data_IF_974122057782
#
_entry.id   IF_974122057782
#
_cell.length_a   1.000
_cell.length_b   1.000
_cell.length_c   1.000
_cell.angle_alpha   90.00
_cell.angle_beta   90.00
_cell.angle_gamma   90.00
#
_symmetry.space_group_name_H-M   'P 1'
#
loop_
_entity.id
_entity.type
_entity.pdbx_description
1 polymer ?
#
# COMPACT_ATOMS: atom_id res chain seq x y z
N UNK A 1 -21.16 25.58 -0.70
CA UNK A 1 -19.76 25.71 -0.54
C UNK A 1 -19.58 24.82 0.59
N UNK A 2 -20.60 25.00 1.80
CA UNK A 2 -20.31 24.22 3.23
C UNK A 2 -20.98 22.83 3.14
N UNK A 3 -21.56 22.49 2.74
CA UNK A 3 -21.51 20.72 2.40
C UNK A 3 -20.37 19.69 2.44
N UNK A 4 -19.43 20.94 1.24
CA UNK A 4 -18.04 19.94 1.00
C UNK A 4 -16.87 20.42 2.34
N UNK A 5 -16.98 21.40 3.26
CA UNK A 5 -16.33 21.12 3.80
C UNK A 5 -16.72 20.39 5.28
N UNK A 6 -18.17 20.05 5.31
CA UNK A 6 -18.92 19.01 6.08
C UNK A 6 -18.24 17.71 6.14
N UNK A 7 -17.92 17.38 4.19
CA UNK A 7 -17.36 16.26 3.94
C UNK A 7 -16.25 15.31 4.39
N UNK A 8 -15.53 16.54 4.12
CA UNK A 8 -14.32 16.45 4.54
C UNK A 8 -13.62 16.26 5.98
N UNK A 9 -14.15 17.16 6.89
CA UNK A 9 -13.98 16.85 8.14
C UNK A 9 -14.24 15.65 8.53
N UNK A 10 -15.33 14.55 8.17
CA UNK A 10 -15.74 13.36 8.37
C UNK A 10 -15.15 12.58 7.81
N UNK A 11 -14.21 12.76 6.34
CA UNK A 11 -13.43 11.18 6.01
C UNK A 11 -11.89 11.78 7.50
N UNK A 12 -11.41 12.43 7.57
CA UNK A 12 -10.51 12.85 8.12
C UNK A 12 -10.69 12.19 9.75
N UNK A 13 -11.99 12.20 10.22
CA UNK A 13 -12.05 12.57 11.31
C UNK A 13 -12.29 10.88 11.73
N UNK A 14 -12.75 9.81 10.78
CA UNK A 14 -12.52 8.46 10.55
C UNK A 14 -10.83 8.05 10.76
N UNK A 15 -10.12 8.81 9.76
CA UNK A 15 -8.79 7.99 9.90
C UNK A 15 -7.93 8.33 10.97
N UNK A 16 -8.29 9.69 12.00
CA UNK A 16 -8.01 10.12 13.20
C UNK A 16 -8.62 9.10 14.44
N UNK A 17 -9.98 8.65 14.22
CA UNK A 17 -10.18 7.41 15.03
C UNK A 17 -9.24 6.30 14.56
N UNK A 18 -9.27 5.75 13.64
CA UNK A 18 -8.04 4.58 13.15
C UNK A 18 -6.94 4.75 13.93
N UNK A 19 -6.12 5.87 13.70
CA UNK A 19 -4.58 6.38 14.41
C UNK A 19 -4.87 6.72 16.27
N UNK A 20 -6.35 7.21 16.75
CA UNK A 20 -6.49 7.02 17.98
C UNK A 20 -6.83 5.88 19.01
N UNK A 21 -7.28 4.60 18.03
CA UNK A 21 -8.07 3.38 18.99
C UNK A 21 -8.30 2.75 17.69
N UNK A 22 -7.10 2.14 17.42
CA UNK A 22 -6.71 1.16 16.42
C UNK A 22 -7.75 -0.11 16.92
N UNK A 23 -7.64 -0.57 18.01
CA UNK A 23 -8.69 -1.60 18.65
C UNK A 23 -10.02 -1.66 18.27
N UNK A 24 -10.62 -0.69 19.15
CA UNK A 24 -11.70 -0.17 18.07
C UNK A 24 -12.57 0.12 17.26
N UNK A 25 -11.38 0.61 16.54
CA UNK A 25 -11.76 0.71 15.01
C UNK A 25 -11.93 -0.90 13.87
N UNK A 26 -10.98 -1.50 14.54
CA UNK A 26 -10.55 -3.01 14.30
C UNK A 26 -12.26 -3.51 14.57
N UNK A 27 -12.40 -3.58 15.95
CA UNK A 27 -13.55 -4.42 16.49
C UNK A 27 -15.00 -3.73 15.40
N UNK A 28 -14.85 -2.13 15.23
CA UNK A 28 -16.38 -2.24 14.59
C UNK A 28 -16.33 -2.79 12.78
N UNK A 29 -15.00 -2.44 12.46
CA UNK A 29 -15.18 -3.31 11.17
C UNK A 29 -15.06 -4.79 11.20
N UNK A 30 -14.99 -5.40 12.01
CA UNK A 30 -15.38 -7.02 12.58
C UNK A 30 -16.50 -7.17 12.77
N UNK A 31 -17.57 -6.17 13.29
CA UNK A 31 -18.99 -5.79 13.59
C UNK A 31 -19.77 -5.28 12.55
N UNK A 32 -19.12 -5.15 11.19
CA UNK A 32 -19.63 -4.61 10.33
C UNK A 32 -20.34 -2.77 10.24
N UNK A 33 -19.76 -2.78 11.71
CA UNK A 33 -20.49 -0.81 11.81
C UNK A 33 -20.13 -0.32 10.83
N UNK A 34 -20.56 0.47 9.83
CA UNK A 34 -20.19 1.78 9.00
C UNK A 34 -19.86 1.49 8.43
N UNK A 35 -19.68 0.10 8.04
CA UNK A 35 -18.61 0.09 6.32
C UNK A 35 -18.51 0.64 5.59
N UNK A 36 -19.76 0.95 4.83
CA UNK A 36 -19.32 1.98 3.59
C UNK A 36 -18.91 3.46 3.94
N UNK A 37 -18.89 4.02 5.42
CA UNK A 37 -18.44 5.02 5.45
C UNK A 37 -17.30 5.12 5.62
N UNK A 38 -16.63 3.62 6.25
CA UNK A 38 -15.02 3.72 6.71
C UNK A 38 -14.43 3.89 5.53
N UNK A 39 -15.01 2.81 4.63
CA UNK A 39 -14.13 2.38 3.41
C UNK A 39 -14.12 3.69 2.06
N UNK A 40 -14.87 4.47 2.56
CA UNK A 40 -14.97 5.77 1.23
C UNK A 40 -13.79 6.55 1.78
N UNK A 41 -13.82 6.81 3.27
CA UNK A 41 -13.18 7.45 3.94
C UNK A 41 -11.63 7.50 4.21
N UNK A 42 -11.34 6.21 4.44
CA UNK A 42 -9.80 5.73 3.95
C UNK A 42 -9.45 5.60 2.67
N UNK A 43 -10.07 5.57 2.01
CA UNK A 43 -9.98 5.21 0.18
C UNK A 43 -9.22 6.91 0.04
N UNK A 44 -10.53 7.81 -0.51
CA UNK A 44 -10.13 9.02 0.03
C UNK A 44 -8.62 10.02 0.61
N UNK A 45 -8.80 9.53 2.06
CA UNK A 45 -7.76 9.89 2.20
C UNK A 45 -6.30 9.04 2.46
N UNK A 46 -6.52 8.06 1.78
CA UNK A 46 -5.17 7.25 1.46
C UNK A 46 -4.67 7.51 0.07
N UNK A 47 -5.58 7.76 -0.81
CA UNK A 47 -5.31 8.15 -2.10
C UNK A 47 -4.84 9.33 -2.24
N UNK A 48 -5.30 10.36 -1.40
CA UNK A 48 -4.75 11.90 -1.10
C UNK A 48 -3.11 11.84 -0.42
N UNK A 49 -2.96 11.48 0.11
CA UNK A 49 -1.28 11.32 0.67
C UNK A 49 -0.53 10.57 -0.02
N UNK A 50 -1.20 9.41 -0.40
CA UNK A 50 0.00 8.67 -1.57
C UNK A 50 0.15 9.88 -2.83
N UNK A 51 -1.13 10.52 -3.32
CA UNK A 51 -0.90 11.14 -4.30
C UNK A 51 -0.15 12.54 -3.45
N UNK A 52 0.50 12.68 -2.75
CA UNK A 52 0.89 14.09 -2.14
C UNK A 52 2.48 13.83 -2.53
N UNK A 53 3.11 12.33 -1.82
CA UNK A 53 3.87 11.59 -1.49
C UNK A 53 4.42 11.69 -2.92
N UNK A 54 3.65 10.68 -4.02
CA UNK A 54 3.53 10.75 -5.08
C UNK A 54 3.70 11.68 -6.06
N UNK A 55 3.61 12.90 -6.00
CA UNK A 55 4.44 13.88 -6.61
C UNK A 55 5.02 14.64 -6.16
N UNK A 56 5.89 14.25 -4.96
CA UNK A 56 7.21 15.07 -4.29
C UNK A 56 8.55 13.54 -4.90
N UNK A 57 8.25 12.33 -5.11
CA UNK A 57 9.21 11.71 -5.59
C UNK A 57 9.15 12.06 -7.05
N UNK A 58 7.96 12.21 -8.11
CA UNK A 58 8.33 12.27 -9.25
C UNK A 58 8.66 14.07 -9.80
N UNK A 59 8.56 14.64 -9.19
CA UNK A 59 9.01 16.57 -8.97
C UNK A 59 10.62 15.91 -9.26
N UNK A 60 11.50 15.02 -8.48
CA UNK A 60 12.85 15.03 -8.94
C UNK A 60 13.23 14.99 -10.35
N UNK A 61 12.23 14.73 -11.38
CA UNK A 61 12.83 14.93 -12.72
C UNK A 61 11.89 15.95 -13.62
N UNK A 62 10.51 16.20 -13.26
CA UNK A 62 9.72 17.24 -13.63
C UNK A 62 8.25 16.93 -13.51
N UNK A 63 7.79 18.38 -13.52
CA UNK A 63 6.37 18.61 -13.65
C UNK A 63 5.49 17.44 -14.09
N UNK A 64 5.47 16.60 -15.01
CA UNK A 64 4.60 15.95 -15.57
C UNK A 64 5.04 14.60 -15.37
N UNK A 65 6.22 14.28 -14.39
CA UNK A 65 6.79 12.72 -14.09
C UNK A 65 5.93 13.13 -12.18
N UNK A 66 5.98 14.19 -11.56
CA UNK A 66 4.98 14.19 -10.26
C UNK A 66 3.67 14.39 -10.55
N UNK A 67 3.11 14.42 -11.61
CA UNK A 67 1.93 14.52 -11.95
C UNK A 67 1.23 13.16 -12.34
N UNK A 68 2.03 12.19 -13.33
CA UNK A 68 2.28 11.13 -13.26
C UNK A 68 2.07 9.75 -11.82
N UNK A 69 3.60 10.62 -11.03
CA UNK A 69 3.55 9.70 -9.98
C UNK A 69 2.84 9.76 -9.02
N UNK A 70 2.32 11.11 -8.91
CA UNK A 70 0.85 11.28 -7.70
C UNK A 70 -0.27 10.51 -8.02
N UNK A 71 -0.53 10.27 -9.12
CA UNK A 71 -1.94 9.26 -9.41
C UNK A 71 -1.12 7.62 -9.74
N UNK A 72 -0.11 7.75 -10.10
CA UNK A 72 0.43 6.04 -10.01
C UNK A 72 0.29 5.27 -8.45
N UNK A 73 1.02 6.24 -7.64
CA UNK A 73 1.21 5.59 -6.33
C UNK A 73 -0.01 5.08 -5.47
N UNK A 74 -0.89 6.08 -5.76
CA UNK A 74 -2.37 5.72 -5.12
C UNK A 74 -3.14 4.20 -6.03
N UNK A 75 -3.07 4.40 -7.04
CA UNK A 75 -3.31 3.21 -8.37
C UNK A 75 -2.63 2.32 -7.88
N UNK A 76 -1.36 2.02 -7.47
CA UNK A 76 -0.77 0.99 -7.12
C UNK A 76 -0.77 0.02 -5.82
N UNK A 77 -1.11 0.84 -4.69
CA UNK A 77 -1.36 0.14 -3.50
C UNK A 77 -3.07 -0.08 -3.95
N UNK A 78 -3.94 0.73 -4.69
CA UNK A 78 -5.35 -0.14 -4.30
C UNK A 78 -5.59 -0.92 -5.45
N UNK A 79 -4.74 -1.03 -6.30
CA UNK A 79 -4.53 -2.25 -7.39
C UNK A 79 -4.37 -3.38 -7.04
N UNK A 80 -2.91 -3.64 -6.01
CA UNK A 80 -2.66 -4.40 -5.72
C UNK A 80 -3.50 -5.21 -4.62
N UNK A 81 -4.30 -4.25 -3.60
CA UNK A 81 -5.36 -4.80 -2.71
C UNK A 81 -6.95 -5.57 -3.72
N UNK A 82 -6.91 -4.98 -4.58
CA UNK A 82 -7.79 -5.23 -5.65
C UNK A 82 -8.07 -6.62 -6.31
N UNK A 83 -6.29 -6.73 -6.94
CA UNK A 83 -6.17 -7.92 -7.09
C UNK A 83 -5.96 -9.09 -6.24
N UNK A 84 -5.46 -8.91 -4.48
CA UNK A 84 -5.38 -9.71 -3.38
C UNK A 84 -6.62 -10.33 -2.80
N UNK A 85 -7.36 -9.41 -2.54
CA UNK A 85 -8.69 -9.35 -2.16
C UNK A 85 -9.36 -10.68 -2.26
N UNK A 86 -9.70 -11.24 -3.50
CA UNK A 86 -10.47 -12.75 -3.88
C UNK A 86 -9.91 -13.79 -3.47
N UNK A 87 -8.59 -13.79 -3.36
CA UNK A 87 -7.92 -14.67 -2.80
C UNK A 87 -7.77 -15.17 -1.11
N UNK A 88 -7.84 -13.89 -0.53
CA UNK A 88 -7.72 -13.76 0.39
C UNK A 88 -9.21 -14.14 1.10
N UNK A 89 -10.00 -13.64 0.33
CA UNK A 89 -11.21 -13.74 0.71
C UNK A 89 -11.99 -15.33 0.80
N UNK A 90 -11.83 -15.75 -0.73
CA UNK A 90 -11.77 -16.62 -0.64
C UNK A 90 -11.10 -18.01 0.14
N UNK A 91 -9.85 -17.69 0.33
CA UNK A 91 -9.34 -18.97 1.67
C UNK A 91 -9.61 -18.68 2.56
N UNK A 92 -10.22 -17.64 2.93
CA UNK A 92 -10.67 -17.25 4.85
C UNK A 92 -11.95 -17.92 4.68
N UNK A 93 -13.00 -18.00 3.84
CA UNK A 93 -14.42 -18.78 4.35
C UNK A 93 -14.21 -20.42 3.83
N UNK A 94 -12.74 -20.70 2.74
CA UNK A 94 -12.49 -22.04 3.13
C UNK A 94 -12.08 -22.86 4.85
N UNK A 95 -11.89 -22.03 5.25
CA UNK A 95 -11.37 -21.96 6.76
C UNK A 95 -12.30 -21.49 7.72
N UNK A 96 -13.71 -21.48 7.21
CA UNK A 96 -14.38 -21.05 8.05
C UNK A 96 -14.86 -20.06 9.22
N UNK A 97 -14.35 -18.86 7.90
CA UNK A 97 -14.58 -17.49 8.46
C UNK A 97 -16.07 -17.31 7.97
N UNK A 98 -16.72 -16.32 8.99
CA UNK A 98 -17.95 -16.16 8.63
C UNK A 98 -18.24 -14.66 8.47
N UNK A 99 -16.90 -13.50 8.18
CA UNK A 99 -17.10 -12.56 7.53
C UNK A 99 -17.53 -12.01 6.58
N UNK A 100 -18.04 -11.24 6.35
CA UNK A 100 -18.10 -10.65 4.61
C UNK A 100 -16.85 -10.35 3.60
N UNK A 101 -17.03 -9.52 2.50
CA UNK A 101 -16.44 -9.37 1.52
C UNK A 101 -15.83 -7.95 2.20
N UNK A 102 -16.94 -6.90 2.63
CA UNK A 102 -16.61 -6.04 2.98
C UNK A 102 -15.75 -5.66 4.19
N UNK A 103 -15.82 -6.72 4.79
CA UNK A 103 -15.05 -6.60 6.15
C UNK A 103 -13.67 -6.65 5.74
N UNK A 104 -13.52 -7.52 5.33
CA UNK A 104 -12.22 -7.84 4.46
C UNK A 104 -11.30 -6.51 3.54
N UNK A 105 -12.41 -6.06 2.75
CA UNK A 105 -11.84 -5.02 1.82
C UNK A 105 -11.89 -3.69 2.92
N UNK A 106 -12.40 -3.59 4.26
CA UNK A 106 -12.40 -2.16 4.74
C UNK A 106 -11.04 -2.37 5.63
N UNK A 107 -10.86 -4.10 6.16
CA UNK A 107 -9.46 -4.19 6.89
C UNK A 107 -8.31 -4.03 6.26
N UNK A 108 -8.47 -4.41 4.86
CA UNK A 108 -7.27 -3.99 3.42
C UNK A 108 -6.49 -2.99 3.58
N UNK A 109 -7.27 -2.22 3.44
CA UNK A 109 -7.70 -0.83 3.38
C UNK A 109 -7.08 0.41 4.26
N UNK A 110 -7.76 -0.43 5.60
CA UNK A 110 -6.74 0.42 6.96
C UNK A 110 -6.10 0.08 6.56
N UNK A 111 -4.98 -1.18 6.65
CA UNK A 111 -3.54 -1.42 6.35
C UNK A 111 -2.83 -0.56 5.66
N UNK A 112 -3.32 -0.41 3.97
CA UNK A 112 -3.15 0.36 2.84
C UNK A 112 -3.00 1.80 3.98
N UNK A 113 -4.40 2.43 4.33
CA UNK A 113 -4.36 3.82 5.10
C UNK A 113 -3.28 3.95 6.42
N UNK A 114 -2.73 3.07 6.92
CA UNK A 114 -1.47 3.23 7.53
C UNK A 114 -0.46 3.43 7.12
N UNK A 115 0.04 2.74 5.50
CA UNK A 115 1.15 2.99 4.78
C UNK A 115 1.15 4.39 4.22
N UNK A 116 0.16 4.87 3.81
CA UNK A 116 -0.51 6.00 3.32
C UNK A 116 -0.25 7.12 3.84
N UNK A 117 0.02 7.45 5.71
CA UNK A 117 -0.47 8.25 6.61
C UNK A 117 1.44 8.39 7.13
N UNK A 118 2.14 6.91 7.18
CA UNK A 118 3.76 7.07 7.27
C UNK A 118 4.47 7.51 6.10
N UNK A 119 3.89 7.09 4.93
CA UNK A 119 4.87 7.75 3.45
C UNK A 119 4.54 9.44 3.76
N UNK A 120 3.02 9.41 3.88
CA UNK A 120 2.74 11.51 4.34
C UNK A 120 3.83 11.67 5.33
N UNK A 121 4.05 11.38 6.45
CA UNK A 121 4.35 11.67 7.79
C UNK A 121 6.17 11.84 7.64
N UNK A 122 6.65 11.02 6.28
CA UNK A 122 7.79 11.16 5.66
C UNK A 122 7.69 11.89 4.51
N UNK A 123 7.12 12.35 3.41
CA UNK A 123 7.33 13.55 2.96
C UNK A 123 8.08 14.68 3.25
N UNK A 124 7.84 15.46 3.91
CA UNK A 124 9.01 16.67 4.54
C UNK A 124 10.43 15.99 4.48
N UNK A 125 10.74 14.54 5.02
CA UNK A 125 12.39 14.60 4.59
C UNK A 125 12.24 14.06 3.39
N UNK A 126 11.45 13.66 2.52
CA UNK A 126 11.68 13.24 0.88
C UNK A 126 12.15 14.52 0.47
N UNK A 127 11.30 15.68 0.88
CA UNK A 127 11.15 16.63 -0.07
C UNK A 127 12.81 18.00 0.45
N UNK A 128 12.75 17.60 1.29
CA UNK A 128 14.02 18.18 2.05
C UNK A 128 15.10 17.64 1.27
N UNK A 129 15.45 16.35 1.54
CA UNK A 129 16.34 15.87 0.47
C UNK A 129 16.76 15.81 -1.06
N UNK A 130 15.36 15.68 -1.56
CA UNK A 130 14.90 16.42 -2.75
C UNK A 130 15.88 17.45 -2.88
N UNK A 131 15.48 18.42 -2.13
CA UNK A 131 16.29 19.94 -2.29
C UNK A 131 17.87 19.87 -2.20
N UNK A 132 18.07 19.39 -1.26
CA UNK A 132 19.34 19.27 -1.03
C UNK A 132 20.63 18.26 -1.43
N UNK A 133 19.93 17.40 -1.49
CA UNK A 133 21.08 16.01 -1.93
C UNK A 133 21.19 16.19 -3.17
N UNK A 134 22.31 16.58 -4.18
CA UNK A 134 22.68 16.75 -5.35
C UNK A 134 22.67 15.51 -6.19
N UNK A 135 22.87 14.32 -5.28
CA UNK A 135 22.76 12.90 -5.88
C UNK A 135 21.03 11.91 -6.14
N UNK A 136 20.65 11.84 -7.79
CA UNK A 136 19.84 11.24 -7.97
C UNK A 136 19.67 9.95 -7.03
N UNK A 137 20.72 9.37 -7.48
CA UNK A 137 20.54 7.71 -6.85
C UNK A 137 20.71 7.64 -5.29
N UNK A 138 21.06 8.47 -4.65
CA UNK A 138 21.05 8.67 -2.93
C UNK A 138 19.27 8.73 -3.00
N UNK A 139 18.92 10.37 -3.83
CA UNK A 139 17.38 10.29 -3.51
C UNK A 139 16.56 9.40 -3.32
N UNK A 140 16.68 8.39 -5.09
CA UNK A 140 16.06 6.92 -5.13
C UNK A 140 16.13 5.81 -3.51
N UNK A 141 17.15 5.81 -3.71
CA UNK A 141 17.75 4.88 -2.52
C UNK A 141 16.71 5.41 -1.04
N UNK A 142 17.22 6.46 -0.71
CA UNK A 142 16.64 6.68 0.11
C UNK A 142 14.51 6.46 0.38
N UNK A 143 13.80 7.18 -0.83
CA UNK A 143 12.39 6.14 -1.08
C UNK A 143 12.39 4.57 -0.91
N UNK A 144 13.61 4.29 -1.32
CA UNK A 144 13.48 2.74 -1.67
C UNK A 144 13.28 1.97 -0.15
N UNK A 145 14.64 2.78 0.88
CA UNK A 145 14.17 2.74 2.34
C UNK A 145 12.83 3.08 3.12
N UNK A 146 12.33 4.36 2.14
CA UNK A 146 11.23 4.35 2.97
C UNK A 146 9.93 3.38 2.49
N UNK A 147 9.59 3.23 1.55
CA UNK A 147 8.79 1.92 0.85
C UNK A 147 9.01 0.53 1.87
N UNK A 148 10.68 -0.03 1.62
CA UNK A 148 10.71 -1.03 2.91
C UNK A 148 10.20 -0.53 3.78
N UNK A 149 10.30 -0.02 4.89
CA UNK A 149 9.72 1.02 5.90
C UNK A 149 8.37 0.90 6.77
N UNK A 150 7.72 1.62 5.28
CA UNK A 150 5.58 1.44 5.21
C UNK A 150 5.67 0.38 4.78
N UNK A 151 6.25 -0.63 4.06
CA UNK A 151 5.54 -1.64 3.96
C UNK A 151 5.58 -2.66 4.62
N UNK A 152 6.60 -3.00 5.18
CA UNK A 152 6.73 -3.81 6.55
C UNK A 152 5.54 -3.50 7.57
N UNK A 153 5.72 -2.61 7.47
CA UNK A 153 4.68 -1.50 9.26
C UNK A 153 2.94 -2.19 8.35
N UNK A 154 2.79 -1.92 7.10
CA UNK A 154 1.46 -2.30 6.48
C UNK A 154 1.43 -3.84 6.68
N UNK A 155 2.61 -4.82 6.59
CA UNK A 155 2.10 -5.73 6.29
C UNK A 155 2.10 -6.42 7.58
N UNK A 156 2.78 -5.76 8.71
CA UNK A 156 2.97 -6.00 10.16
C UNK A 156 1.59 -5.84 10.89
N UNK A 157 0.93 -4.97 10.14
CA UNK A 157 -0.55 -4.44 11.15
C UNK A 157 -1.68 -5.19 10.52
N UNK A 158 -1.74 -5.62 8.84
CA UNK A 158 -2.43 -6.27 8.17
C UNK A 158 -2.71 -8.32 9.08
N UNK A 159 -1.62 -8.35 9.17
CA UNK A 159 -1.25 -9.63 9.69
C UNK A 159 -1.91 -10.07 11.24
N UNK A 160 -1.74 -8.83 12.05
CA UNK A 160 -2.40 -8.62 13.07
C UNK A 160 -4.14 -8.64 12.56
N UNK A 161 -4.09 -7.65 12.17
CA UNK A 161 -5.74 -7.45 11.61
C UNK A 161 -7.02 -8.52 10.86
N UNK A 162 -6.42 -9.21 10.26
CA UNK A 162 -6.78 -10.35 9.52
C UNK A 162 -6.84 -11.53 11.22
N UNK A 163 -5.46 -11.80 11.82
CA UNK A 163 -5.56 -12.35 12.80
C UNK A 163 -6.76 -12.26 13.99
N UNK A 164 -6.80 -10.75 14.49
CA UNK A 164 -8.05 -10.22 15.25
C UNK A 164 -9.37 -10.62 14.76
N UNK A 165 -9.46 -10.66 13.43
CA UNK A 165 -11.15 -10.58 12.63
C UNK A 165 -11.28 -12.03 12.90
N UNK A 166 -10.19 -13.16 13.18
CA UNK A 166 -10.47 -14.25 12.95
C UNK A 166 -10.33 -15.17 14.43
N UNK A 167 -10.29 -14.30 15.65
CA UNK A 167 -10.46 -14.56 17.02
C UNK A 167 -11.14 -15.31 17.57
N UNK A 168 -12.13 -15.11 16.65
CA UNK A 168 -13.80 -16.00 17.31
C UNK A 168 -14.04 -16.85 16.30
N UNK A 169 -12.96 -16.91 15.34
CA UNK A 169 -13.61 -18.27 15.28
C UNK A 169 -13.23 -19.76 15.42
N UNK A 170 -13.76 -21.09 14.56
CA UNK A 170 -13.38 -22.19 15.46
C UNK A 170 -11.55 -22.59 15.26
N UNK A 171 -11.64 -22.57 16.79
CA UNK A 171 -9.91 -23.06 16.88
C UNK A 171 -9.54 -23.90 16.65
N UNK A 172 -9.84 -24.69 16.13
CA UNK A 172 -9.33 -26.15 15.14
C UNK A 172 -8.56 -25.68 13.86
N UNK A 173 -9.09 -24.74 13.38
CA UNK A 173 -8.37 -24.27 12.18
C UNK A 173 -7.56 -23.19 12.68
N UNK A 174 -7.26 -23.08 13.67
CA UNK A 174 -6.55 -21.66 13.50
C UNK A 174 -4.99 -21.47 12.97
N UNK A 175 -4.62 -22.44 13.59
CA UNK A 175 -2.77 -22.67 13.25
C UNK A 175 -2.83 -23.03 11.58
N UNK A 176 -3.87 -23.49 10.81
CA UNK A 176 -3.78 -23.53 9.12
C UNK A 176 -4.51 -22.44 8.59
N UNK A 177 -5.04 -21.91 9.33
CA UNK A 177 -5.36 -20.07 8.81
C UNK A 177 -4.21 -19.34 8.99
N UNK A 178 -3.15 -19.52 9.74
CA UNK A 178 -2.47 -18.58 10.08
C UNK A 178 -1.30 -18.91 8.88
N UNK A 179 -1.06 -20.19 8.88
CA UNK A 179 -0.51 -20.73 7.80
C UNK A 179 -0.89 -20.17 6.31
N UNK A 180 -1.65 -20.28 6.18
CA UNK A 180 -2.29 -19.89 5.00
C UNK A 180 -2.40 -18.52 4.98
N UNK A 181 -2.43 -17.43 5.88
CA UNK A 181 -2.02 -15.63 5.68
C UNK A 181 -1.09 -15.62 5.53
N UNK A 182 0.04 -16.24 5.73
CA UNK A 182 1.55 -16.16 5.54
C UNK A 182 1.95 -16.83 4.68
N UNK A 183 1.42 -17.44 4.21
CA UNK A 183 1.22 -17.59 2.44
C UNK A 183 0.97 -16.51 1.63
N UNK A 184 -0.29 -16.19 2.35
CA UNK A 184 -1.32 -15.26 1.21
C UNK A 184 0.01 -13.47 0.99
N UNK A 185 0.02 -13.20 2.47
CA UNK A 185 1.24 -12.17 2.47
C UNK A 185 2.21 -12.16 1.46
N UNK A 186 3.07 -13.44 1.59
CA UNK A 186 4.04 -13.74 0.44
C UNK A 186 3.68 -13.78 -1.31
N UNK A 187 2.25 -13.96 -1.15
CA UNK A 187 1.75 -13.74 -2.56
C UNK A 187 1.18 -12.26 -2.88
N UNK A 188 0.97 -11.38 -1.83
CA UNK A 188 0.47 -10.18 -1.99
C UNK A 188 1.79 -9.20 -1.97
N UNK A 189 2.94 -9.49 -1.53
CA UNK A 189 4.61 -9.33 -1.56
C UNK A 189 4.80 -8.87 -3.09
N UNK A 190 5.01 -10.25 -3.68
CA UNK A 190 5.05 -10.49 -5.00
C UNK A 190 4.20 -10.18 -6.10
N UNK A 191 3.01 -9.95 -5.80
CA UNK A 191 1.55 -9.46 -6.95
C UNK A 191 2.24 -8.04 -6.54
N UNK A 192 2.87 -7.33 -5.28
CA UNK A 192 2.88 -6.00 -5.34
C UNK A 192 4.18 -5.23 -6.15
N UNK A 193 5.12 -6.69 -5.72
CA UNK A 193 6.30 -6.12 -6.23
C UNK A 193 6.41 -5.91 -7.97
N UNK A 194 5.77 -6.88 -8.50
CA UNK A 194 5.15 -7.23 -10.29
C UNK A 194 4.30 -5.93 -10.22
N UNK A 195 3.56 -5.29 -9.76
CA UNK A 195 2.53 -4.02 -10.32
C UNK A 195 3.78 -2.86 -10.10
N UNK A 196 4.59 -2.77 -9.59
CA UNK A 196 4.89 -2.08 -8.85
C UNK A 196 6.35 -1.76 -10.18
N UNK A 197 6.82 -2.87 -10.97
CA UNK A 197 7.67 -2.98 -11.08
C UNK A 197 6.78 -2.61 -13.09
N UNK A 198 5.59 -3.28 -13.16
CA UNK A 198 4.74 -2.55 -14.35
C UNK A 198 4.43 -1.24 -14.19
N UNK A 199 4.21 -0.34 -13.21
CA UNK A 199 3.66 1.05 -12.89
C UNK A 199 4.91 2.17 -13.45
N UNK A 200 6.04 1.59 -13.15
CA UNK A 200 7.67 1.97 -13.48
C UNK A 200 7.49 3.48 -14.71
N UNK A 201 8.18 3.79 -14.94
CA UNK A 201 8.97 4.75 -13.67
C UNK A 201 8.10 5.55 -12.17
N UNK A 202 8.48 5.50 -11.20
CA UNK A 202 7.76 6.49 -10.40
C UNK A 202 9.25 7.85 -10.62
N UNK A 203 10.14 7.52 -10.39
CA UNK A 203 10.93 8.52 -10.47
C UNK A 203 11.39 8.97 -11.24
N UNK A 204 10.96 8.75 -12.93
CA UNK A 204 11.47 9.18 -14.05
C UNK A 204 13.37 8.48 -14.52
N UNK A 205 13.28 9.12 -15.48
CA UNK A 205 14.50 8.59 -15.69
C UNK A 205 15.44 9.85 -16.88
N UNK A 206 16.37 9.90 -17.04
CA UNK A 206 17.31 11.09 -17.53
C UNK A 206 16.76 10.94 -19.16
N UNK A 207 15.99 12.48 -19.93
CA UNK A 207 16.16 12.60 -20.55
C UNK A 207 14.42 12.82 -20.99
N UNK A 208 13.91 11.93 -21.18
CA UNK A 208 12.51 12.10 -21.85
C UNK A 208 11.35 11.25 -21.10
N UNK A 209 10.05 12.31 -20.70
CA UNK A 209 9.01 11.23 -20.22
C UNK A 209 8.17 10.45 -20.81
N UNK A 210 8.59 9.40 -19.45
CA UNK A 210 7.72 8.22 -20.28
C UNK A 210 6.62 7.97 -18.91
N UNK A 211 5.49 7.55 -19.48
CA UNK A 211 4.10 6.97 -18.84
C UNK A 211 4.58 6.19 -18.26
N UNK A 212 4.92 4.67 -19.02
CA UNK A 212 4.69 3.60 -18.95
C UNK A 212 6.74 3.29 -19.54
N UNK A 213 7.40 2.66 -19.11
CA UNK A 213 8.31 1.99 -19.63
C UNK A 213 8.54 0.66 -20.28
N UNK A 214 8.70 0.50 -21.56
CA UNK A 214 8.93 -1.15 -22.03
C UNK A 214 9.25 -1.93 -20.64
N UNK A 215 7.88 -2.77 -21.60
CA UNK A 215 8.19 -4.31 -20.38
C UNK A 215 10.01 -4.92 -20.90
N UNK A 216 10.63 -4.86 -20.34
CA UNK A 216 11.45 -5.80 -20.75
C UNK A 216 11.88 -6.94 -19.89
N UNK A 217 11.29 -7.88 -19.87
CA UNK A 217 10.64 -9.30 -19.00
C UNK A 217 10.43 -8.87 -17.74
N UNK A 218 9.94 -9.57 -16.86
CA UNK A 218 9.49 -9.37 -15.20
C UNK A 218 10.18 -8.72 -13.91
N UNK A 219 10.25 -8.26 -13.49
CA UNK A 219 10.70 -7.70 -11.65
C UNK A 219 11.51 -9.24 -11.32
N UNK A 220 10.98 -10.16 -11.24
CA UNK A 220 12.06 -11.11 -10.99
C UNK A 220 13.28 -11.72 -11.79
N UNK A 221 13.09 -11.85 -13.17
CA UNK A 221 14.09 -12.21 -14.20
C UNK A 221 15.07 -10.82 -14.22
N UNK A 222 14.79 -9.47 -14.12
CA UNK A 222 15.17 -8.56 -13.81
C UNK A 222 16.46 -8.67 -12.51
N UNK A 223 16.00 -8.90 -11.72
CA UNK A 223 16.89 -9.58 -10.17
C UNK A 223 17.56 -10.61 -10.52
N UNK A 224 17.07 -11.77 -11.10
CA UNK A 224 17.83 -12.68 -11.05
C UNK A 224 19.40 -12.36 -12.46
N UNK A 225 18.74 -11.49 -12.90
CA UNK A 225 20.31 -10.98 -13.95
C UNK A 225 20.72 -10.00 -13.51
N UNK A 226 20.33 -8.93 -13.01
CA UNK A 226 21.55 -8.47 -11.99
C UNK A 226 22.20 -8.69 -10.92
N UNK A 227 22.09 -10.41 -10.37
CA UNK A 227 22.47 -10.72 -9.12
C UNK A 227 23.47 -11.77 -9.99
N UNK A 228 23.04 -12.12 -11.47
CA UNK A 228 24.30 -12.98 -11.91
C UNK A 228 25.27 -11.94 -12.36
N UNK A 229 25.12 -10.88 -12.83
CA UNK A 229 25.83 -10.19 -13.47
C UNK A 229 26.78 -9.23 -12.11
N UNK A 230 26.40 -8.85 -11.00
CA UNK A 230 27.22 -8.82 -9.87
C UNK A 230 28.31 -10.48 -9.33
N UNK A 231 27.44 -11.27 -10.08
CA UNK A 231 28.35 -12.79 -9.38
C UNK A 231 29.55 -12.91 -10.61
N UNK A 232 29.37 -12.66 -11.65
CA UNK A 232 30.43 -12.81 -12.62
C UNK A 232 29.66 -13.77 -13.80
N UNK A 233 28.76 -13.89 -13.79
CA UNK A 233 27.82 -14.77 -14.77
C UNK A 233 27.18 -13.84 -15.86
N UNK A 234 27.86 -13.65 -16.84
CA UNK A 234 27.54 -13.40 -18.41
C UNK A 234 26.94 -14.06 -18.72
#
# INVERSE_FOLDING_TARGET
MIKREFQSTHYFTVLMGLLRDRQGFMEEIRQGVRLPSKIISLLVCSSLFFAVYGAIIGSSHSPLQALSSAFKLPCFYLMTLILCLPTLYFFSILFGSSKSIGQYFAMLLTSVAVISVLEFSLAPVALFFLITAHNYQFFVLLNVGIFALTGFTGVTFLYQGVQFMSAQDNEAAEETRTRILKFWLILYALVGCQLGWTLRPFFGTSGEFVLFRAMEGNFYLSILKAIGELLGFN
#
